data_IF_338361078153
#
_entry.id   IF_338361078153
#
_cell.length_a   1.000
_cell.length_b   1.000
_cell.length_c   1.000
_cell.angle_alpha   90.00
_cell.angle_beta   90.00
_cell.angle_gamma   90.00
#
_symmetry.space_group_name_H-M   'P 1'
#
loop_
_entity.id
_entity.type
_entity.pdbx_description
1 polymer ?
#
# COMPACT_ATOMS: atom_id res chain seq x y z
N UNK A 1 -20.62 -21.64 -2.75
CA UNK A 1 -21.71 -21.69 -2.27
C UNK A 1 -21.42 -20.06 -1.89
N UNK A 2 -22.32 -19.00 -2.02
CA UNK A 2 -21.81 -17.74 -1.22
C UNK A 2 -23.25 -17.30 -0.46
N UNK A 3 -22.69 -16.49 0.88
CA UNK A 3 -23.73 -16.68 2.11
C UNK A 3 -24.71 -15.33 1.57
N UNK A 4 -26.09 -15.68 1.89
CA UNK A 4 -27.09 -15.04 1.64
C UNK A 4 -27.39 -14.48 3.02
N UNK A 5 -27.70 -13.15 3.47
CA UNK A 5 -28.40 -12.96 4.77
C UNK A 5 -27.27 -11.85 5.35
N UNK A 6 -28.04 -11.89 6.89
CA UNK A 6 -27.46 -10.82 8.08
C UNK A 6 -26.02 -11.65 7.86
N UNK A 7 -25.42 -10.80 8.62
CA UNK A 7 -23.60 -11.34 9.01
C UNK A 7 -23.40 -11.32 10.39
N UNK A 8 -23.07 -12.58 10.84
CA UNK A 8 -22.76 -12.78 11.98
C UNK A 8 -22.07 -11.38 12.72
N UNK A 9 -22.64 -10.64 13.80
CA UNK A 9 -21.41 -9.86 14.44
C UNK A 9 -20.60 -10.33 15.29
N UNK A 10 -19.29 -10.21 15.05
CA UNK A 10 -18.28 -9.88 16.35
C UNK A 10 -17.56 -8.64 16.52
N UNK A 11 -18.00 -8.05 17.77
CA UNK A 11 -17.49 -7.12 18.54
C UNK A 11 -16.09 -7.12 18.16
N UNK A 12 -15.16 -8.05 19.04
CA UNK A 12 -13.84 -8.13 19.06
C UNK A 12 -13.21 -8.08 17.49
N UNK A 13 -13.36 -8.81 16.78
CA UNK A 13 -13.03 -8.18 15.39
C UNK A 13 -13.35 -6.69 14.18
N UNK A 14 -14.68 -6.46 14.76
CA UNK A 14 -15.11 -5.02 14.32
C UNK A 14 -14.08 -4.14 15.31
N UNK A 15 -13.75 -3.83 16.62
CA UNK A 15 -13.03 -3.18 17.58
C UNK A 15 -11.51 -3.44 17.05
N UNK A 16 -10.83 -4.71 16.15
CA UNK A 16 -9.63 -4.38 16.09
C UNK A 16 -9.71 -4.61 14.83
N UNK A 17 -10.36 -4.25 13.81
CA UNK A 17 -10.35 -3.59 12.57
C UNK A 17 -10.37 -2.21 12.57
N UNK A 18 -11.15 -1.49 13.56
CA UNK A 18 -10.83 -0.05 13.36
C UNK A 18 -10.05 0.44 14.56
N UNK A 19 -9.52 -0.28 15.12
CA UNK A 19 -7.82 0.29 16.33
C UNK A 19 -6.52 0.03 15.35
N UNK A 20 -6.14 -1.27 15.92
CA UNK A 20 -4.86 -1.91 15.47
C UNK A 20 -4.74 -2.68 13.44
N UNK A 21 -5.38 -2.61 13.38
CA UNK A 21 -5.95 -2.92 12.26
C UNK A 21 -5.84 -1.81 11.10
N UNK A 22 -6.62 -0.78 11.48
CA UNK A 22 -6.45 0.85 10.82
C UNK A 22 -4.93 0.75 10.61
N UNK A 23 -4.41 1.22 12.10
CA UNK A 23 -3.24 1.76 12.07
C UNK A 23 -1.77 0.47 11.29
N UNK A 24 -1.95 -0.97 11.04
CA UNK A 24 -1.08 -1.71 10.32
C UNK A 24 -1.66 -1.81 8.79
N UNK A 25 -2.88 -1.06 8.57
CA UNK A 25 -3.14 -0.64 6.94
C UNK A 25 -2.95 0.81 7.06
N UNK A 26 -2.46 1.67 7.41
CA UNK A 26 -1.62 3.19 7.53
C UNK A 26 -0.65 2.75 6.86
N UNK A 27 0.08 2.18 8.08
CA UNK A 27 1.90 1.94 7.90
C UNK A 27 2.08 1.02 6.47
N UNK A 28 1.18 -0.05 6.31
CA UNK A 28 1.46 -0.64 5.22
C UNK A 28 1.20 0.28 3.79
N UNK A 29 0.24 1.24 4.31
CA UNK A 29 -0.16 2.26 3.03
C UNK A 29 1.12 3.31 2.23
N UNK A 30 1.73 3.20 3.42
CA UNK A 30 3.08 4.26 4.04
C UNK A 30 4.57 3.49 3.38
N UNK A 31 4.14 2.26 3.30
CA UNK A 31 5.60 1.63 2.90
C UNK A 31 5.74 0.56 1.64
N UNK A 32 4.10 0.28 1.21
CA UNK A 32 3.85 -0.54 0.05
C UNK A 32 3.31 0.17 -0.92
N UNK A 33 4.39 0.33 -1.94
CA UNK A 33 3.53 1.78 -3.04
C UNK A 33 2.36 1.25 -3.81
N UNK A 34 1.79 0.18 -3.28
CA UNK A 34 0.02 -0.24 -4.11
C UNK A 34 -0.55 -0.88 -3.31
N UNK A 35 -0.05 -0.79 -1.63
CA UNK A 35 -1.18 -1.13 -0.70
C UNK A 35 -2.36 -0.14 -0.43
N UNK A 36 -3.92 -0.91 -0.73
CA UNK A 36 -4.85 -0.04 -0.28
C UNK A 36 -5.65 0.96 -1.77
N UNK A 37 -5.07 0.98 -2.52
CA UNK A 37 -5.52 1.72 -4.10
C UNK A 37 -6.68 0.67 -4.59
N UNK A 38 -7.43 1.38 -5.01
CA UNK A 38 -8.77 1.32 -5.68
C UNK A 38 -8.93 0.27 -6.66
N UNK A 39 -9.18 -0.87 -7.03
CA UNK A 39 -9.38 -1.89 -8.28
C UNK A 39 -8.37 -2.91 -8.08
N UNK A 40 -7.44 -2.73 -6.93
CA UNK A 40 -5.44 -3.34 -6.87
C UNK A 40 -6.26 -4.90 -6.53
N UNK A 41 -7.81 -4.98 -5.75
CA UNK A 41 -8.19 -6.65 -5.82
C UNK A 41 -8.25 -7.44 -6.91
N UNK A 42 -8.82 -6.90 -8.20
CA UNK A 42 -9.12 -7.23 -9.14
C UNK A 42 -7.81 -7.33 -9.67
N UNK A 43 -6.71 -7.08 -9.66
CA UNK A 43 -5.55 -7.23 -10.24
C UNK A 43 -4.56 -8.39 -9.22
N UNK A 44 -4.74 -8.21 -7.97
CA UNK A 44 -4.21 -9.31 -7.54
C UNK A 44 -4.83 -10.92 -7.24
N UNK A 45 -5.99 -10.76 -6.81
CA UNK A 45 -7.05 -11.71 -6.74
C UNK A 45 -8.12 -11.78 -7.10
N UNK A 46 -8.92 -11.80 -8.76
CA UNK A 46 -9.83 -11.39 -9.07
C UNK A 46 -10.60 -12.76 -8.31
N UNK A 47 -10.69 -13.67 -8.29
CA UNK A 47 -11.65 -14.50 -7.73
C UNK A 47 -12.00 -14.39 -6.50
N UNK A 48 -11.07 -13.64 -5.51
CA UNK A 48 -11.66 -13.10 -4.40
C UNK A 48 -12.59 -11.80 -4.30
N UNK A 49 -11.74 -10.43 -5.23
CA UNK A 49 -12.63 -9.61 -5.32
C UNK A 49 -14.01 -9.49 -5.89
N UNK A 50 -14.77 -10.28 -6.69
CA UNK A 50 -15.50 -11.31 -7.55
C UNK A 50 -16.71 -12.02 -6.41
N UNK A 51 -16.14 -12.64 -5.74
CA UNK A 51 -16.55 -13.00 -4.01
C UNK A 51 -16.67 -12.32 -3.83
N UNK A 52 -16.26 -11.15 -2.67
CA UNK A 52 -16.35 -10.19 -2.18
C UNK A 52 -17.45 -8.92 -2.56
N UNK A 53 -17.49 -9.22 -4.15
CA UNK A 53 -18.58 -7.77 -4.91
C UNK A 53 -19.71 -8.80 -4.67
N UNK A 54 -20.28 -9.91 -4.39
CA UNK A 54 -21.51 -10.74 -4.58
C UNK A 54 -21.61 -10.82 -3.28
N UNK A 55 -20.51 -11.26 -1.91
CA UNK A 55 -20.88 -11.56 -0.78
C UNK A 55 -21.36 -9.90 -0.22
N UNK A 56 -20.71 -8.92 -0.60
CA UNK A 56 -21.30 -7.45 0.22
C UNK A 56 -22.43 -7.18 -0.72
N UNK A 57 -23.07 -7.92 -1.48
CA UNK A 57 -24.41 -7.19 -2.50
C UNK A 57 -25.62 -8.58 -1.68
N UNK A 58 -25.04 -9.44 -1.33
CA UNK A 58 -26.02 -10.60 -0.72
C UNK A 58 -26.06 -11.15 0.71
N UNK A 59 -25.19 -10.00 1.39
CA UNK A 59 -25.10 -9.95 2.61
C UNK A 59 -25.51 -8.63 3.45
N UNK A 60 -26.18 -7.87 4.86
CA UNK A 60 -26.58 -7.46 5.35
C UNK A 60 -26.01 -7.21 6.73
N UNK A 61 -25.20 -6.44 6.93
CA UNK A 61 -25.19 -5.99 7.98
C UNK A 61 -25.20 -5.36 8.89
N UNK A 62 -25.04 -5.34 10.57
CA UNK A 62 -25.75 -4.51 11.62
C UNK A 62 -25.70 -3.02 11.49
N UNK A 63 -24.31 -2.92 10.83
CA UNK A 63 -24.12 -1.30 10.61
C UNK A 63 -24.48 -1.12 9.74
N UNK A 64 -24.94 -1.40 8.66
CA UNK A 64 -25.97 -1.15 7.35
C UNK A 64 -27.57 -1.01 7.91
N UNK A 65 -28.00 -2.05 8.56
CA UNK A 65 -29.25 -1.93 9.38
C UNK A 65 -29.52 -0.48 10.02
N UNK A 66 -28.31 -0.21 10.77
CA UNK A 66 -28.09 1.12 11.76
C UNK A 66 -28.23 2.38 11.03
N UNK A 67 -27.86 2.12 9.59
CA UNK A 67 -27.46 2.85 8.85
C UNK A 67 -28.64 3.66 7.96
N UNK A 68 -29.24 2.55 7.81
CA UNK A 68 -31.05 2.24 6.62
C UNK A 68 -31.41 2.86 7.54
N UNK A 69 -32.11 2.27 8.99
CA UNK A 69 -32.87 3.29 10.23
C UNK A 69 -32.32 4.70 10.63
N UNK A 70 -31.34 5.03 10.54
CA UNK A 70 -30.83 6.19 10.64
C UNK A 70 -31.45 7.20 9.58
N UNK A 71 -30.91 6.59 8.30
CA UNK A 71 -31.44 7.51 6.65
C UNK A 71 -33.09 7.39 6.98
N UNK A 72 -34.30 6.23 7.25
CA UNK A 72 -35.42 6.14 7.49
C UNK A 72 -36.22 7.24 7.99
N UNK A 73 -35.78 7.15 9.56
CA UNK A 73 -35.74 8.80 10.30
C UNK A 73 -35.78 10.18 9.71
N UNK A 74 -34.81 10.03 8.74
CA UNK A 74 -35.14 11.09 8.14
C UNK A 74 -35.57 11.73 6.76
N UNK A 75 -36.67 10.20 6.61
CA UNK A 75 -37.45 10.55 5.32
C UNK A 75 -38.69 10.45 5.89
N UNK A 76 -39.46 9.90 7.16
CA UNK A 76 -40.47 10.17 7.58
C UNK A 76 -41.00 11.09 7.95
N UNK A 77 -40.11 12.41 8.59
CA UNK A 77 -40.69 13.60 8.67
C UNK A 77 -41.01 14.72 7.55
N UNK A 78 -40.70 14.17 6.35
CA UNK A 78 -40.75 14.80 5.41
C UNK A 78 -42.40 14.77 4.67
N UNK A 79 -43.05 13.24 5.24
CA UNK A 79 -44.60 13.17 4.49
C UNK A 79 -46.35 13.07 5.38
N UNK A 80 -45.79 14.07 6.52
CA UNK A 80 -47.16 15.19 6.87
C UNK A 80 -47.55 16.16 6.63
N UNK A 81 -47.69 17.00 5.75
CA UNK A 81 -48.75 17.88 5.55
C UNK A 81 -49.40 17.66 3.89
N UNK A 82 -50.00 17.20 3.85
CA UNK A 82 -51.54 17.56 2.75
C UNK A 82 -52.58 18.35 2.82
N UNK A 83 -53.04 19.01 3.04
CA UNK A 83 -53.97 19.80 2.34
C UNK A 83 -54.05 21.11 1.22
N UNK A 84 -54.79 21.34 0.52
CA UNK A 84 -55.75 22.82 0.10
C UNK A 84 -55.01 23.75 -0.78
N UNK A 85 -54.83 23.11 -2.42
CA UNK A 85 -55.67 24.74 -3.30
C UNK A 85 -54.60 25.17 -3.61
N UNK A 86 -54.55 25.61 -4.67
CA UNK A 86 -54.31 26.80 -6.18
C UNK A 86 -53.34 27.63 -6.29
N UNK A 87 -52.56 27.70 -7.36
CA UNK A 87 -52.16 28.43 -8.18
C UNK A 87 -50.66 28.89 -8.14
N UNK A 88 -50.39 29.09 -9.30
CA UNK A 88 -48.83 29.59 -9.39
C UNK A 88 -48.59 30.90 -9.47
N UNK A 89 -47.25 31.24 -8.97
CA UNK A 89 -45.93 31.90 -9.11
C UNK A 89 -45.72 32.24 -8.22
N UNK A 90 -44.24 32.74 -8.47
CA UNK A 90 -42.97 32.97 -8.14
C UNK A 90 -42.68 33.35 -6.56
N UNK A 91 -41.74 32.09 -5.94
CA UNK A 91 -41.23 32.91 -4.40
C UNK A 91 -39.63 32.31 -4.48
N UNK A 92 -39.07 33.82 -4.77
CA UNK A 92 -38.24 33.96 -3.10
C UNK A 92 -38.00 33.00 -2.46
N UNK A 93 -37.19 32.21 -1.86
CA UNK A 93 -37.19 31.65 -0.91
C UNK A 93 -36.20 32.39 0.30
N UNK A 94 -37.03 32.71 1.40
CA UNK A 94 -36.76 33.36 2.68
C UNK A 94 -36.92 32.03 3.70
N UNK A 95 -35.88 31.70 4.17
CA UNK A 95 -35.64 30.95 5.49
C UNK A 95 -36.54 29.95 6.31
N UNK A 96 -36.29 29.09 6.66
CA UNK A 96 -36.33 27.69 7.74
C UNK A 96 -35.65 28.13 8.94
N UNK A 97 -36.08 27.60 9.97
CA UNK A 97 -36.03 27.56 11.27
C UNK A 97 -34.78 27.87 11.85
N UNK A 98 -33.37 28.67 12.20
CA UNK A 98 -32.70 29.08 13.05
C UNK A 98 -32.12 27.82 14.09
N UNK A 99 -31.06 26.95 14.13
CA UNK A 99 -30.93 26.55 15.10
C UNK A 99 -29.75 27.36 15.56
N UNK A 100 -29.27 28.02 16.07
CA UNK A 100 -28.32 28.58 17.26
C UNK A 100 -26.81 27.72 17.50
N UNK A 101 -26.04 27.66 15.99
CA UNK A 101 -25.06 26.78 16.11
C UNK A 101 -23.47 27.86 16.71
N UNK A 102 -23.09 27.84 17.60
CA UNK A 102 -21.71 28.38 17.58
C UNK A 102 -20.51 28.98 16.65
N UNK A 103 -21.06 28.36 15.80
CA UNK A 103 -20.16 28.31 14.24
C UNK A 103 -20.95 28.86 13.99
N UNK A 104 -22.29 29.49 13.59
CA UNK A 104 -22.78 30.54 12.77
C UNK A 104 -23.26 31.90 13.68
N UNK A 105 -22.70 31.73 14.30
CA UNK A 105 -22.95 33.62 15.12
C UNK A 105 -21.60 33.88 15.32
N UNK A 106 -20.49 33.56 14.60
CA UNK A 106 -19.14 33.56 14.53
C UNK A 106 -18.80 34.01 12.74
N UNK A 107 -18.92 35.44 12.59
CA UNK A 107 -18.63 35.84 11.58
C UNK A 107 -17.59 36.26 10.95
N UNK A 108 -16.82 36.59 11.73
CA UNK A 108 -15.28 37.72 11.66
C UNK A 108 -14.45 36.87 12.03
N UNK A 109 -12.90 36.60 11.70
CA UNK A 109 -11.99 36.43 12.20
C UNK A 109 -11.70 36.57 13.41
N UNK A 110 -11.55 38.28 13.65
CA UNK A 110 -11.12 38.76 14.83
C UNK A 110 -12.15 38.01 15.56
N UNK A 111 -13.42 38.40 15.52
CA UNK A 111 -15.09 37.63 16.93
C UNK A 111 -14.51 35.93 17.04
N UNK A 112 -13.91 35.69 16.12
CA UNK A 112 -13.06 33.90 16.00
C UNK A 112 -12.14 33.96 17.50
N UNK A 113 -11.10 34.82 17.03
CA UNK A 113 -9.71 35.13 17.89
C UNK A 113 -10.09 35.29 19.71
N UNK A 114 -11.47 36.37 19.52
CA UNK A 114 -12.07 36.63 20.75
C UNK A 114 -12.31 35.75 21.33
N UNK A 115 -13.05 34.80 20.89
CA UNK A 115 -14.12 33.67 21.15
C UNK A 115 -13.27 32.63 21.51
N UNK A 116 -12.01 32.65 20.92
CA UNK A 116 -11.03 31.39 21.47
C UNK A 116 -10.28 32.02 22.03
N UNK A 117 -9.85 33.22 22.78
CA UNK A 117 -9.28 33.18 24.03
C UNK A 117 -10.28 33.32 24.80
N UNK A 118 -11.30 33.29 24.70
CA UNK A 118 -12.23 33.73 25.88
C UNK A 118 -12.67 31.92 26.45
N UNK A 119 -12.53 30.81 25.09
CA UNK A 119 -12.72 29.28 25.58
C UNK A 119 -11.37 28.80 25.88
N UNK A 120 -10.01 29.60 25.87
CA UNK A 120 -8.78 28.98 26.36
C UNK A 120 -8.57 29.67 27.81
N UNK A 121 -9.30 30.49 28.00
CA UNK A 121 -8.70 31.65 29.93
C UNK A 121 -10.19 30.79 30.11
N UNK A 122 -11.09 30.69 29.65
CA UNK A 122 -12.61 30.44 30.70
C UNK A 122 -13.34 29.70 30.24
N UNK A 123 -12.35 28.07 29.37
CA UNK A 123 -13.55 26.79 28.67
C UNK A 123 -13.81 26.39 29.92
N UNK A 124 -13.28 26.11 31.18
CA UNK A 124 -13.64 25.10 31.84
C UNK A 124 -14.87 25.38 32.57
N UNK A 125 -15.53 27.06 32.69
CA UNK A 125 -16.92 27.57 33.33
C UNK A 125 -17.74 27.34 31.56
N UNK A 126 -17.69 27.02 30.55
CA UNK A 126 -18.39 27.24 29.53
C UNK A 126 -18.49 28.13 29.28
N UNK A 127 -18.41 30.10 29.52
CA UNK A 127 -18.09 31.07 29.05
C UNK A 127 -18.49 31.40 27.91
N UNK A 128 -17.15 30.56 27.37
CA UNK A 128 -18.08 31.14 25.57
C UNK A 128 -18.79 30.26 24.72
N UNK A 129 -19.69 29.61 25.07
CA UNK A 129 -20.99 29.15 25.20
C UNK A 129 -21.79 30.34 25.03
N UNK A 130 -21.41 31.27 26.50
CA UNK A 130 -22.25 32.54 26.47
C UNK A 130 -22.43 33.62 25.82
N UNK A 131 -20.82 33.48 25.60
CA UNK A 131 -20.77 35.05 24.57
C UNK A 131 -21.18 34.22 23.06
N UNK A 132 -21.46 33.07 22.75
CA UNK A 132 -22.19 32.76 21.73
C UNK A 132 -24.14 33.02 21.83
N UNK A 133 -24.23 33.43 22.54
CA UNK A 133 -25.72 33.88 23.39
C UNK A 133 -26.71 32.57 22.95
N UNK A 134 -25.75 30.97 23.86
CA UNK A 134 -26.58 30.16 23.35
C UNK A 134 -26.77 29.70 25.13
N UNK A 135 -27.69 30.49 25.74
CA UNK A 135 -28.22 30.12 27.20
C UNK A 135 -28.30 28.93 28.03
N UNK A 136 -28.91 27.87 27.28
CA UNK A 136 -29.35 26.79 27.31
C UNK A 136 -28.40 25.38 27.25
N UNK A 137 -27.62 26.04 26.51
CA UNK A 137 -25.90 25.11 26.34
C UNK A 137 -25.00 25.04 27.50
N UNK A 138 -24.88 26.49 28.11
CA UNK A 138 -24.46 27.11 28.87
C UNK A 138 -24.43 26.55 30.21
N UNK A 139 -25.88 26.39 30.78
CA UNK A 139 -26.44 25.75 31.89
C UNK A 139 -26.32 24.39 32.11
N UNK A 140 -26.09 23.70 30.99
CA UNK A 140 -25.69 22.12 31.01
C UNK A 140 -24.61 22.09 30.75
N UNK A 141 -23.99 22.89 30.56
CA UNK A 141 -22.29 22.51 30.35
C UNK A 141 -21.46 23.33 31.54
N UNK A 142 -22.30 24.26 32.39
CA UNK A 142 -21.69 24.19 33.87
C UNK A 142 -22.16 23.63 34.88
N UNK A 143 -23.57 22.72 35.04
CA UNK A 143 -23.61 21.68 35.52
C UNK A 143 -22.95 20.43 35.51
N UNK A 144 -22.36 20.03 34.02
CA UNK A 144 -21.46 18.73 33.77
C UNK A 144 -19.98 19.27 33.90
N UNK A 145 -19.81 20.46 34.08
CA UNK A 145 -18.49 20.70 34.13
C UNK A 145 -17.68 19.86 32.91
N UNK A 146 -18.14 20.72 32.39
CA UNK A 146 -17.48 20.15 30.46
C UNK A 146 -17.28 18.21 30.80
N UNK A 147 -18.25 17.87 31.29
CA UNK A 147 -18.40 16.12 31.73
C UNK A 147 -16.66 15.84 30.95
N UNK A 148 -15.78 15.62 31.62
CA UNK A 148 -14.39 15.22 31.88
C UNK A 148 -13.29 16.20 30.65
N UNK A 149 -13.98 17.43 30.37
CA UNK A 149 -12.81 18.32 29.88
C UNK A 149 -12.80 18.07 28.14
N UNK A 150 -13.03 17.01 27.91
CA UNK A 150 -13.50 16.65 26.49
C UNK A 150 -14.71 17.92 25.10
N UNK A 151 -15.20 17.67 25.90
CA UNK A 151 -16.57 18.81 25.78
C UNK A 151 -15.21 20.30 25.13
N UNK A 152 -14.53 20.23 26.25
CA UNK A 152 -13.39 21.70 26.11
C UNK A 152 -12.53 21.45 25.10
N UNK A 153 -12.37 20.60 24.77
CA UNK A 153 -11.26 20.09 23.32
C UNK A 153 -11.94 19.94 22.33
N UNK A 154 -13.12 19.29 21.83
CA UNK A 154 -13.81 19.37 21.08
C UNK A 154 -14.28 21.26 20.81
N UNK A 155 -14.87 21.30 21.27
CA UNK A 155 -15.18 22.86 21.15
C UNK A 155 -14.11 23.97 20.95
N UNK A 156 -12.83 23.68 21.41
CA UNK A 156 -11.96 24.36 20.29
C UNK A 156 -11.36 23.98 19.09
N UNK A 157 -11.43 22.48 18.96
CA UNK A 157 -11.02 22.19 17.64
C UNK A 157 -12.73 22.41 16.50
N UNK A 158 -13.34 22.77 17.18
CA UNK A 158 -15.01 23.36 16.35
C UNK A 158 -14.32 25.06 15.71
N UNK A 159 -13.50 25.84 16.96
CA UNK A 159 -13.26 26.82 16.74
C UNK A 159 -12.17 27.02 15.56
N UNK A 160 -11.40 26.64 15.76
CA UNK A 160 -10.44 26.51 14.73
C UNK A 160 -10.53 25.98 13.72
N UNK A 161 -11.24 24.89 13.41
CA UNK A 161 -12.09 24.85 11.97
C UNK A 161 -12.67 25.73 11.62
N UNK A 162 -13.44 26.38 12.20
CA UNK A 162 -14.21 27.86 11.56
C UNK A 162 -13.28 28.46 11.41
N UNK A 163 -12.23 28.72 12.40
CA UNK A 163 -11.18 30.42 11.76
C UNK A 163 -10.75 29.91 10.73
N UNK A 164 -10.12 28.57 10.10
CA UNK A 164 -9.52 27.91 9.33
C UNK A 164 -10.66 27.94 7.81
N UNK A 165 -12.03 27.51 7.92
CA UNK A 165 -12.33 28.31 6.87
C UNK A 165 -12.28 29.69 6.86
N UNK A 166 -13.33 30.56 7.78
CA UNK A 166 -12.94 32.04 7.49
C UNK A 166 -12.32 32.60 6.80
N UNK A 167 -10.83 32.22 6.88
CA UNK A 167 -9.73 32.66 6.60
C UNK A 167 -9.58 32.34 4.97
N UNK A 168 -9.95 30.93 4.78
CA UNK A 168 -9.78 30.15 3.19
C UNK A 168 -11.26 31.11 2.40
N UNK A 169 -12.17 31.53 2.89
CA UNK A 169 -12.78 33.12 2.45
C UNK A 169 -12.46 34.03 2.32
N UNK A 170 -11.63 34.49 3.09
CA UNK A 170 -11.16 36.01 3.22
C UNK A 170 -10.30 36.13 1.81
N UNK A 171 -9.66 34.69 1.40
CA UNK A 171 -8.93 34.78 0.65
C UNK A 171 -8.84 34.66 -1.32
N UNK A 172 -10.68 34.59 -1.25
CA UNK A 172 -11.35 34.55 -2.56
C UNK A 172 -11.94 35.75 -2.76
N UNK A 173 -11.28 37.06 -3.04
CA UNK A 173 -12.09 38.10 -3.43
C UNK A 173 -10.93 38.41 -4.81
N UNK A 174 -11.68 39.25 -5.99
CA UNK A 174 -10.86 38.61 -7.27
C UNK A 174 -10.79 39.91 -8.05
N UNK A 175 -9.75 40.09 -8.79
CA UNK A 175 -9.28 41.10 -9.99
C UNK A 175 -8.85 39.99 -11.19
N UNK A 176 -9.54 40.68 -12.46
CA UNK A 176 -8.83 40.23 -13.74
C UNK A 176 -8.96 39.05 -14.14
N UNK A 177 -9.80 38.77 -15.15
CA UNK A 177 -10.20 38.79 -16.60
C UNK A 177 -9.22 38.27 -17.75
N UNK A 178 -10.03 37.61 -18.95
CA UNK A 178 -11.54 37.03 -19.07
C UNK A 178 -11.02 35.97 -20.69
N UNK A 179 -11.58 34.70 -20.62
CA UNK A 179 -12.45 34.31 -21.85
C UNK A 179 -11.82 34.01 -22.93
N UNK A 180 -11.82 33.38 -24.23
CA UNK A 180 -13.44 32.49 -23.85
C UNK A 180 -13.03 30.73 -24.32
N UNK A 181 -14.09 29.97 -24.10
CA UNK A 181 -14.13 29.15 -24.07
C UNK A 181 -14.10 28.00 -25.62
N UNK A 182 -13.61 26.81 -26.09
CA UNK A 182 -14.13 25.67 -26.67
C UNK A 182 -14.31 24.54 -25.99
N UNK A 183 -15.49 23.86 -26.53
CA UNK A 183 -15.85 22.45 -26.09
C UNK A 183 -15.51 21.86 -27.40
N UNK A 184 -14.52 20.86 -26.59
CA UNK A 184 -14.63 19.32 -27.28
C UNK A 184 -13.77 18.56 -26.48
N UNK A 185 -14.53 17.21 -26.92
CA UNK A 185 -13.58 15.87 -26.69
C UNK A 185 -12.84 15.54 -25.41
N UNK A 186 -13.37 14.44 -24.46
CA UNK A 186 -13.16 13.58 -23.26
C UNK A 186 -11.91 12.48 -23.65
N UNK A 187 -11.20 12.58 -24.84
CA UNK A 187 -10.26 12.13 -25.02
C UNK A 187 -8.92 12.62 -24.66
N UNK A 188 -8.81 13.42 -24.38
CA UNK A 188 -7.24 14.27 -23.91
C UNK A 188 -6.85 14.02 -22.91
N UNK A 189 -7.60 13.06 -21.81
CA UNK A 189 -7.38 13.30 -20.39
C UNK A 189 -6.19 12.14 -20.08
N UNK A 190 -6.22 11.10 -21.23
CA UNK A 190 -4.96 9.73 -21.15
C UNK A 190 -3.29 10.22 -21.71
N UNK A 191 -3.57 11.48 -21.86
CA UNK A 191 -1.85 11.82 -22.38
C UNK A 191 -1.08 12.49 -21.27
N UNK A 192 -2.17 13.40 -20.43
CA UNK A 192 -1.94 13.90 -18.95
C UNK A 192 -0.84 13.28 -18.09
N UNK A 193 -2.14 12.08 -17.90
CA UNK A 193 -1.49 11.29 -16.82
C UNK A 193 -0.34 10.57 -17.03
N UNK A 194 0.33 10.29 -18.30
CA UNK A 194 1.42 9.18 -18.25
C UNK A 194 2.65 10.34 -18.18
N UNK A 195 2.79 11.79 -18.20
CA UNK A 195 3.79 12.24 -18.24
C UNK A 195 3.84 11.94 -16.15
N UNK A 196 3.26 11.49 -15.62
CA UNK A 196 2.95 11.46 -13.57
C UNK A 196 3.27 9.74 -13.37
N UNK A 197 3.23 8.89 -14.37
CA UNK A 197 3.89 7.69 -14.21
C UNK A 197 5.09 7.45 -14.43
N UNK A 198 5.84 8.49 -15.32
CA UNK A 198 7.09 8.50 -15.52
C UNK A 198 8.00 9.23 -14.25
N UNK A 199 7.33 10.75 -13.89
CA UNK A 199 8.08 11.32 -12.99
C UNK A 199 7.86 10.80 -11.67
N UNK A 200 7.17 9.41 -11.27
CA UNK A 200 6.56 9.00 -10.08
C UNK A 200 8.36 7.57 -10.34
N UNK A 201 8.13 7.43 -11.55
CA UNK A 201 9.45 6.57 -11.70
C UNK A 201 10.87 6.53 -11.21
N UNK A 202 10.84 7.98 -11.91
CA UNK A 202 12.48 8.76 -11.66
C UNK A 202 12.45 8.99 -10.46
N UNK A 203 11.35 9.56 -9.71
CA UNK A 203 11.40 9.84 -8.25
C UNK A 203 11.59 8.59 -7.25
N UNK A 204 11.46 7.11 -7.77
CA UNK A 204 11.90 6.26 -7.15
C UNK A 204 12.76 5.69 -7.05
N UNK A 205 13.50 5.58 -8.56
CA UNK A 205 14.80 5.57 -9.17
C UNK A 205 15.55 5.89 -8.74
N UNK A 206 15.48 7.56 -8.84
CA UNK A 206 16.92 8.30 -7.70
C UNK A 206 16.73 7.99 -6.11
N UNK A 207 15.22 8.04 -5.57
CA UNK A 207 15.59 7.51 -4.30
C UNK A 207 16.49 6.59 -4.17
N UNK A 208 16.27 5.10 -4.93
CA UNK A 208 16.91 4.25 -5.10
C UNK A 208 18.70 4.00 -5.57
N UNK A 209 18.90 4.92 -6.41
CA UNK A 209 20.21 5.16 -6.26
C UNK A 209 21.21 5.80 -5.33
N UNK A 210 20.19 6.67 -4.81
CA UNK A 210 20.49 7.73 -3.90
C UNK A 210 20.51 6.71 -2.27
N UNK A 211 19.82 5.73 -2.07
CA UNK A 211 19.56 4.95 -1.16
C UNK A 211 21.31 4.11 -0.99
N UNK A 212 21.66 3.56 -2.07
CA UNK A 212 22.66 2.81 -3.05
C UNK A 212 23.52 3.09 -2.36
N UNK A 213 24.06 4.34 -2.88
CA UNK A 213 25.08 5.19 -2.92
C UNK A 213 25.33 5.55 -1.14
N UNK A 214 24.01 5.42 -0.26
CA UNK A 214 24.50 5.61 0.83
C UNK A 214 24.65 4.80 1.97
N UNK A 215 24.51 2.95 1.50
CA UNK A 215 24.66 2.10 1.95
C UNK A 215 26.03 1.91 1.14
N UNK A 216 26.30 2.03 0.39
CA UNK A 216 27.78 1.98 -0.10
C UNK A 216 28.86 2.63 0.45
N UNK A 217 28.95 3.89 0.44
CA UNK A 217 29.57 4.34 1.56
C UNK A 217 29.68 4.00 3.08
N UNK A 218 28.64 3.95 3.77
CA UNK A 218 28.48 3.23 4.72
C UNK A 218 29.66 1.65 5.24
N UNK A 219 29.12 0.73 3.96
CA UNK A 219 29.80 -0.05 3.97
C UNK A 219 31.69 0.25 3.70
N UNK A 220 31.93 1.27 3.07
CA UNK A 220 33.64 1.56 2.72
C UNK A 220 33.85 2.18 4.15
N UNK A 221 32.84 2.96 4.89
CA UNK A 221 32.93 3.89 5.82
C UNK A 221 33.61 2.76 7.36
N UNK A 222 33.08 1.22 7.27
CA UNK A 222 32.78 0.34 8.12
C UNK A 222 34.37 -0.74 7.73
N UNK A 223 35.00 -0.20 6.73
CA UNK A 223 36.44 -1.03 6.18
C UNK A 223 35.86 -2.51 5.18
N UNK A 224 34.88 -2.40 4.80
CA UNK A 224 34.18 -3.41 3.57
C UNK A 224 34.97 -2.78 2.48
N UNK A 225 35.52 -3.77 2.04
CA UNK A 225 36.16 -3.81 0.34
C UNK A 225 34.89 -3.80 -0.47
N UNK A 226 34.38 -2.44 -1.20
CA UNK A 226 33.59 -2.63 -1.71
C UNK A 226 33.46 -2.76 -3.14
N UNK A 227 34.61 -2.48 -4.18
CA UNK A 227 35.35 -2.75 -5.09
C UNK A 227 35.84 -4.51 -5.20
N UNK A 228 35.57 -5.09 -4.18
CA UNK A 228 35.72 -6.44 -4.77
C UNK A 228 34.51 -7.27 -5.19
N UNK A 229 33.27 -6.90 -4.93
CA UNK A 229 31.84 -6.90 -5.33
C UNK A 229 31.71 -6.71 -6.68
N UNK A 230 32.09 -7.19 -7.98
CA UNK A 230 31.84 -6.90 -9.34
C UNK A 230 31.80 -7.78 -10.21
N UNK A 231 30.75 -7.51 -11.44
CA UNK A 231 29.76 -8.24 -11.92
C UNK A 231 30.21 -9.18 -12.48
N UNK A 232 31.98 -9.26 -12.73
CA UNK A 232 32.13 -10.45 -12.86
C UNK A 232 32.24 -12.21 -12.05
N UNK A 233 32.64 -11.36 -10.95
CA UNK A 233 33.04 -12.23 -9.60
C UNK A 233 31.66 -12.56 -9.20
N UNK A 234 30.11 -12.10 -9.06
CA UNK A 234 28.81 -11.97 -9.19
C UNK A 234 28.87 -13.26 -10.22
N UNK A 235 28.96 -13.34 -11.27
CA UNK A 235 28.63 -13.94 -12.56
C UNK A 235 29.43 -14.98 -11.89
N UNK A 236 30.68 -15.34 -11.98
CA UNK A 236 31.37 -16.26 -12.15
C UNK A 236 31.07 -17.39 -10.51
N UNK A 237 30.96 -16.66 -9.40
CA UNK A 237 30.25 -17.11 -8.38
C UNK A 237 29.09 -18.13 -7.95
N UNK A 238 27.86 -17.27 -9.14
CA UNK A 238 26.63 -18.22 -10.07
C UNK A 238 26.81 -19.18 -10.66
N UNK A 239 27.68 -19.07 -11.39
CA UNK A 239 28.06 -20.65 -12.27
C UNK A 239 28.82 -21.55 -11.76
N UNK A 240 29.56 -21.02 -10.91
CA UNK A 240 30.20 -21.66 -9.88
C UNK A 240 29.59 -23.12 -8.86
N UNK A 241 29.02 -21.59 -8.30
CA UNK A 241 27.61 -22.74 -7.32
C UNK A 241 26.72 -23.64 -8.42
N UNK A 242 26.28 -23.14 -9.21
CA UNK A 242 25.06 -23.99 -10.01
C UNK A 242 25.74 -25.32 -10.04
N UNK A 243 27.61 -25.20 -11.15
CA UNK A 243 27.97 -26.29 -11.47
C UNK A 243 28.15 -27.19 -9.97
N UNK A 244 28.67 -26.60 -9.14
CA UNK A 244 29.49 -27.68 -8.51
C UNK A 244 27.89 -28.57 -7.16
N UNK A 245 26.81 -27.76 -7.00
CA UNK A 245 25.94 -28.15 -6.24
C UNK A 245 24.70 -28.31 -6.45
N UNK A 246 24.39 -27.74 -7.82
CA UNK A 246 23.21 -27.99 -8.42
C UNK A 246 23.15 -28.22 -9.76
N UNK A 247 23.96 -28.87 -10.37
CA UNK A 247 24.00 -28.69 -12.10
C UNK A 247 22.79 -29.02 -12.93
N UNK A 248 21.83 -29.80 -12.66
CA UNK A 248 20.57 -29.95 -13.08
C UNK A 248 20.28 -28.73 -13.51
N UNK A 249 20.24 -27.61 -12.65
CA UNK A 249 19.20 -26.47 -13.07
C UNK A 249 20.36 -25.49 -14.25
N UNK A 250 21.17 -26.04 -14.51
CA UNK A 250 21.88 -25.05 -16.04
C UNK A 250 20.96 -25.39 -17.40
N UNK A 251 20.03 -26.88 -16.93
CA UNK A 251 18.80 -26.72 -18.44
C UNK A 251 17.90 -25.38 -18.16
N UNK A 252 17.71 -24.87 -17.61
CA UNK A 252 17.17 -23.37 -17.51
C UNK A 252 17.95 -22.40 -17.63
N UNK A 253 19.01 -22.94 -17.98
CA UNK A 253 20.00 -21.13 -18.38
C UNK A 253 19.93 -21.17 -19.86
N UNK A 254 19.69 -20.00 -20.42
CA UNK A 254 19.67 -19.90 -21.87
C UNK A 254 20.72 -18.60 -22.10
N UNK A 255 21.25 -18.22 -21.12
CA UNK A 255 22.40 -16.91 -21.79
C UNK A 255 22.87 -16.46 -20.73
N UNK A 256 22.90 -16.72 -19.18
CA UNK A 256 22.72 -16.33 -17.82
C UNK A 256 24.47 -15.34 -17.81
N UNK A 257 25.00 -15.84 -18.40
CA UNK A 257 26.76 -15.29 -18.46
C UNK A 257 26.66 -14.26 -19.43
N UNK A 258 25.54 -13.84 -20.21
CA UNK A 258 25.34 -12.70 -20.66
C UNK A 258 24.35 -11.20 -20.04
N UNK A 259 23.89 -11.78 -19.42
CA UNK A 259 23.59 -10.68 -18.07
C UNK A 259 24.35 -9.69 -17.12
N UNK A 260 24.28 -8.57 -17.01
CA UNK A 260 24.46 -7.46 -15.97
C UNK A 260 23.99 -8.08 -15.01
N UNK A 261 24.84 -8.73 -13.64
CA UNK A 261 24.27 -8.31 -12.44
C UNK A 261 23.60 -7.33 -11.93
N UNK A 262 22.46 -7.56 -11.04
CA UNK A 262 21.97 -6.44 -10.24
C UNK A 262 22.50 -6.25 -8.72
N UNK A 263 23.87 -5.66 -8.93
CA UNK A 263 24.36 -5.83 -7.44
C UNK A 263 23.82 -4.42 -6.45
N UNK A 264 23.43 -4.94 -5.15
CA UNK A 264 22.67 -3.73 -4.06
C UNK A 264 23.27 -4.27 -2.68
N UNK A 265 23.80 -3.32 -2.08
CA UNK A 265 24.03 -2.49 -0.95
C UNK A 265 23.42 -2.71 -0.06
N UNK A 266 23.03 -3.82 0.86
CA UNK A 266 22.16 -4.18 1.98
C UNK A 266 22.33 -2.23 3.15
N UNK A 267 21.30 -2.19 3.23
CA UNK A 267 21.06 -1.19 4.50
C UNK A 267 21.88 -1.22 5.77
N UNK A 268 22.28 -0.35 6.77
CA UNK A 268 22.27 -0.65 8.10
C UNK A 268 21.10 -1.70 8.59
N UNK A 269 21.22 -2.43 10.21
CA UNK A 269 20.17 -2.74 10.68
C UNK A 269 19.72 -1.67 11.42
N UNK A 270 18.17 -1.97 11.86
CA UNK A 270 17.74 -0.83 12.81
C UNK A 270 18.25 -0.06 14.14
N UNK A 271 19.28 -1.36 14.23
CA UNK A 271 20.28 -0.76 15.44
C UNK A 271 21.48 -0.23 14.98
N UNK A 272 21.48 0.25 13.47
CA UNK A 272 22.88 1.07 12.82
C UNK A 272 23.92 -0.15 13.24
N UNK A 273 23.49 -1.07 13.22
CA UNK A 273 24.69 -2.42 13.22
C UNK A 273 24.88 -2.62 12.01
N UNK A 274 26.27 -3.15 11.55
CA UNK A 274 26.52 -4.15 10.33
C UNK A 274 25.54 -5.22 9.87
N UNK A 275 24.84 -5.13 8.79
CA UNK A 275 24.17 -6.17 8.74
C UNK A 275 24.72 -7.52 8.31
N UNK A 276 24.46 -9.21 8.65
CA UNK A 276 25.04 -10.05 8.43
C UNK A 276 25.45 -10.27 6.94
N UNK A 277 24.30 -9.75 6.03
CA UNK A 277 24.69 -9.86 4.70
C UNK A 277 25.09 -8.38 4.10
N UNK A 278 26.17 -8.08 3.66
CA UNK A 278 26.57 -6.81 3.29
C UNK A 278 25.98 -6.46 1.59
N UNK A 279 25.92 -7.52 1.29
CA UNK A 279 25.51 -7.68 -0.70
C UNK A 279 24.85 -8.37 -0.41
N UNK A 280 23.64 -7.98 -1.72
CA UNK A 280 22.81 -8.97 -2.60
C UNK A 280 22.97 -8.93 -3.63
N UNK A 281 22.99 -9.62 -4.26
CA UNK A 281 23.16 -9.73 -6.21
C UNK A 281 22.11 -10.61 -6.75
N UNK A 282 21.91 -10.37 -7.74
CA UNK A 282 20.86 -11.44 -8.74
C UNK A 282 21.28 -10.61 -10.16
N UNK A 283 21.36 -12.34 -10.83
CA UNK A 283 21.35 -12.47 -11.92
C UNK A 283 19.99 -13.12 -12.65
N UNK A 284 19.13 -12.36 -13.77
CA UNK A 284 18.11 -12.82 -13.81
C UNK A 284 18.31 -12.95 -15.45
N UNK A 285 17.26 -14.10 -16.16
CA UNK A 285 17.25 -14.27 -17.38
C UNK A 285 16.93 -14.83 -18.04
N UNK A 286 15.86 -14.88 -19.12
CA UNK A 286 14.85 -15.37 -19.64
C UNK A 286 14.91 -15.07 -21.52
N UNK A 287 14.73 -16.27 -21.78
CA UNK A 287 14.63 -16.75 -22.93
C UNK A 287 13.42 -15.93 -23.89
N UNK A 288 13.26 -14.82 -24.60
CA UNK A 288 12.88 -14.38 -25.35
C UNK A 288 12.72 -14.18 -26.78
N UNK A 289 11.93 -14.91 -27.13
CA UNK A 289 11.34 -15.17 -28.53
C UNK A 289 10.63 -14.25 -29.46
N UNK A 290 10.99 -12.86 -30.57
CA UNK A 290 10.05 -12.30 -30.75
C UNK A 290 9.11 -13.19 -32.10
N UNK A 291 8.61 -13.82 -32.30
CA UNK A 291 7.39 -13.93 -33.17
C UNK A 291 6.52 -13.05 -33.91
N UNK A 292 6.65 -13.16 -35.24
CA UNK A 292 5.98 -12.23 -36.02
C UNK A 292 4.30 -12.92 -36.05
N UNK A 293 3.58 -12.00 -35.86
CA UNK A 293 2.17 -12.45 -36.36
C UNK A 293 2.23 -12.21 -37.70
N UNK A 294 0.94 -12.87 -38.71
CA UNK A 294 0.82 -12.52 -40.31
C UNK A 294 0.14 -11.35 -40.33
N UNK A 295 0.42 -10.39 -39.34
CA UNK A 295 0.43 -8.85 -39.54
C UNK A 295 1.25 -8.21 -39.08
N UNK A 296 2.23 -8.48 -39.20
CA UNK A 296 3.48 -7.89 -39.02
C UNK A 296 3.48 -7.30 -37.16
N UNK A 297 3.02 -7.84 -36.64
CA UNK A 297 3.00 -7.73 -34.87
C UNK A 297 3.90 -8.50 -34.05
N UNK A 298 5.16 -8.09 -33.87
CA UNK A 298 6.19 -8.98 -33.01
C UNK A 298 5.50 -9.19 -31.68
N UNK A 299 4.85 -10.32 -31.29
CA UNK A 299 5.15 -10.89 -29.57
C UNK A 299 6.00 -11.81 -28.97
N UNK A 300 6.36 -11.02 -28.14
CA UNK A 300 7.50 -11.74 -27.01
C UNK A 300 6.84 -13.30 -26.53
N UNK A 301 7.49 -14.58 -27.02
CA UNK A 301 7.05 -15.56 -26.43
C UNK A 301 8.44 -15.94 -24.94
N UNK A 302 7.95 -16.03 -24.24
CA UNK A 302 8.64 -16.28 -22.81
C UNK A 302 9.07 -18.00 -23.24
N UNK A 303 10.09 -18.26 -23.09
CA UNK A 303 10.45 -19.42 -22.76
C UNK A 303 11.06 -19.60 -21.53
N UNK A 304 12.07 -20.59 -21.34
CA UNK A 304 13.41 -20.74 -20.16
C UNK A 304 13.94 -19.65 -19.11
N UNK A 305 13.24 -19.59 -18.07
CA UNK A 305 13.87 -18.11 -17.48
C UNK A 305 14.56 -19.18 -16.13
N UNK A 306 15.98 -18.26 -15.50
CA UNK A 306 16.64 -18.38 -14.60
C UNK A 306 16.56 -17.19 -14.14
N UNK A 307 16.56 -17.14 -12.54
CA UNK A 307 17.37 -16.07 -11.55
C UNK A 307 17.89 -16.94 -10.21
N UNK A 308 19.05 -16.08 -10.08
CA UNK A 308 20.05 -16.50 -8.94
C UNK A 308 20.16 -15.54 -8.07
N UNK A 309 19.85 -15.21 -7.04
CA UNK A 309 20.11 -14.54 -6.13
C UNK A 309 21.49 -14.85 -5.15
N UNK A 310 22.49 -14.33 -5.03
CA UNK A 310 23.22 -14.47 -4.12
C UNK A 310 23.46 -13.28 -2.87
N UNK A 311 23.51 -13.71 -1.75
CA UNK A 311 23.73 -12.97 -0.54
C UNK A 311 25.42 -13.10 -0.01
N UNK A 312 26.08 -11.79 0.13
CA UNK A 312 27.54 -11.80 0.32
C UNK A 312 27.76 -11.57 1.93
N UNK A 313 28.76 -12.18 2.54
CA UNK A 313 29.29 -11.69 3.31
C UNK A 313 30.13 -10.76 3.53
N UNK A 314 30.65 -9.64 4.71
CA UNK A 314 31.60 -8.83 4.74
C UNK A 314 32.97 -9.17 3.61
N UNK A 315 33.23 -10.18 4.22
CA UNK A 315 34.64 -10.81 3.48
C UNK A 315 34.81 -11.41 2.15
N UNK A 316 33.55 -11.23 1.27
CA UNK A 316 33.40 -11.01 0.05
C UNK A 316 32.67 -12.89 -0.36
N UNK A 317 32.93 -13.37 0.69
CA UNK A 317 32.56 -14.83 1.09
C UNK A 317 30.48 -15.38 0.76
N UNK A 318 30.33 -16.25 0.06
CA UNK A 318 29.05 -16.36 -0.21
C UNK A 318 28.31 -16.94 0.95
N UNK A 319 27.05 -16.48 1.23
CA UNK A 319 26.38 -16.74 2.74
C UNK A 319 25.10 -17.89 2.27
N UNK A 320 24.73 -17.30 1.20
CA UNK A 320 23.53 -18.25 0.78
C UNK A 320 23.58 -17.62 -0.76
N UNK A 321 22.73 -18.98 -1.64
CA UNK A 321 22.24 -18.37 -2.55
C UNK A 321 20.71 -19.01 -3.40
N UNK A 322 20.37 -18.78 -3.61
CA UNK A 322 18.81 -19.09 -4.19
C UNK A 322 18.53 -18.97 -5.70
N UNK A 323 18.24 -20.01 -6.06
CA UNK A 323 18.25 -20.13 -7.54
C UNK A 323 16.82 -20.77 -7.66
N UNK A 324 16.35 -19.92 -8.94
CA UNK A 324 14.98 -20.48 -9.35
C UNK A 324 14.85 -20.90 -11.04
N UNK A 325 14.50 -21.77 -11.09
CA UNK A 325 14.33 -22.34 -12.81
C UNK A 325 13.04 -21.90 -12.96
N UNK A 326 12.43 -21.79 -14.45
CA UNK A 326 10.90 -21.70 -14.93
C UNK A 326 11.22 -22.35 -16.19
N UNK A 327 10.20 -23.46 -16.45
CA UNK A 327 10.01 -23.56 -18.00
C UNK A 327 8.27 -24.11 -18.15
N UNK A 328 7.92 -23.54 -19.40
CA UNK A 328 6.55 -24.44 -19.39
C UNK A 328 5.37 -23.80 -18.37
N UNK A 329 5.40 -23.07 -17.23
CA UNK A 329 4.08 -22.79 -16.64
C UNK A 329 4.90 -23.36 -15.04
N UNK A 330 5.86 -24.13 -14.93
CA UNK A 330 6.45 -25.09 -13.99
C UNK A 330 7.77 -24.29 -13.55
N UNK A 331 8.24 -24.43 -12.30
CA UNK A 331 9.01 -23.79 -11.60
C UNK A 331 9.55 -24.38 -10.24
N UNK A 332 10.93 -24.69 -10.75
CA UNK A 332 12.06 -25.45 -9.11
C UNK A 332 12.73 -24.32 -8.87
N UNK A 333 13.12 -24.27 -6.99
CA UNK A 333 13.36 -23.65 -6.51
C UNK A 333 14.84 -24.48 -5.36
N UNK A 334 15.97 -23.69 -5.35
CA UNK A 334 16.86 -24.28 -4.61
C UNK A 334 17.40 -23.15 -3.67
N UNK A 335 17.29 -23.69 -2.27
CA UNK A 335 18.09 -23.22 -1.09
C UNK A 335 19.47 -23.56 -1.26
N UNK A 336 20.53 -22.70 -1.10
CA UNK A 336 21.69 -23.12 -1.15
C UNK A 336 22.82 -22.02 0.04
N UNK A 337 23.27 -22.78 1.53
CA UNK A 337 23.60 -21.80 2.34
C UNK A 337 25.07 -22.40 2.72
N UNK A 338 26.03 -21.43 3.04
CA UNK A 338 27.46 -21.86 3.98
C UNK A 338 27.08 -22.78 4.85
N UNK A 339 27.59 -23.74 5.08
CA UNK A 339 27.88 -24.49 6.24
C UNK A 339 29.35 -24.75 6.33
N UNK A 340 30.02 -23.91 7.35
CA UNK A 340 31.26 -23.76 7.52
C UNK A 340 32.11 -23.12 5.97
N UNK A 341 33.13 -24.01 5.64
CA UNK A 341 33.72 -23.59 4.54
C UNK A 341 32.98 -23.51 3.01
N UNK A 342 32.43 -25.22 3.14
CA UNK A 342 31.11 -25.60 2.02
C UNK A 342 30.08 -24.86 1.71
N UNK A 343 29.46 -24.87 0.72
CA UNK A 343 27.95 -24.51 -0.13
C UNK A 343 27.09 -25.68 -0.31
N UNK A 344 26.18 -25.65 0.66
CA UNK A 344 25.28 -27.16 0.68
C UNK A 344 23.57 -26.91 0.51
N UNK A 345 23.37 -27.63 -0.71
CA UNK A 345 21.85 -27.51 -1.26
C UNK A 345 20.97 -27.92 0.53
N UNK A 346 20.01 -26.66 0.91
CA UNK A 346 19.08 -26.55 2.38
C UNK A 346 18.28 -27.18 2.43
N UNK A 347 17.21 -26.98 0.36
CA UNK A 347 16.39 -27.08 0.46
C UNK A 347 15.74 -27.00 -1.16
N UNK A 348 15.47 -27.30 -1.35
CA UNK A 348 14.68 -27.61 -2.85
C UNK A 348 13.34 -28.11 -3.20
N UNK A 349 12.35 -27.22 -3.36
CA UNK A 349 10.90 -27.32 -3.81
C UNK A 349 10.27 -26.86 -5.29
N UNK A 350 9.13 -27.13 -5.18
CA UNK A 350 8.28 -26.07 -6.58
C UNK A 350 7.00 -25.68 -5.90
N UNK A 351 6.94 -24.56 -7.15
CA UNK A 351 5.63 -23.94 -6.28
C UNK A 351 4.38 -24.87 -6.80
N UNK A 352 3.31 -25.41 -6.07
CA UNK A 352 2.46 -25.88 -6.47
C UNK A 352 1.19 -25.14 -6.96
N UNK A 353 0.36 -25.81 -7.31
CA UNK A 353 -0.77 -25.12 -8.32
C UNK A 353 -1.78 -24.46 -7.28
N UNK A 354 -2.02 -24.62 -6.17
CA UNK A 354 -1.81 -23.40 -5.55
C UNK A 354 -0.95 -22.36 -5.23
N UNK A 355 -0.05 -21.96 -5.87
CA UNK A 355 1.06 -21.24 -5.30
C UNK A 355 2.05 -21.35 -3.95
N UNK A 356 1.62 -22.34 -3.62
CA UNK A 356 2.32 -22.52 -2.50
C UNK A 356 3.67 -23.34 -2.47
N UNK A 357 4.70 -22.85 -1.71
CA UNK A 357 6.08 -23.62 -1.91
C UNK A 357 5.64 -25.37 -1.38
N UNK A 358 6.05 -25.94 -2.21
CA UNK A 358 6.32 -27.42 -1.90
C UNK A 358 7.65 -28.31 -2.08
N UNK A 359 7.91 -28.57 -0.61
CA UNK A 359 9.10 -29.32 -0.59
C UNK A 359 9.74 -30.44 -1.17
N UNK A 360 10.41 -30.92 -2.11
CA UNK A 360 10.64 -32.40 -2.68
C UNK A 360 11.54 -33.41 -1.84
N UNK A 361 11.48 -32.95 -0.65
CA UNK A 361 12.42 -34.08 -0.13
C UNK A 361 12.08 -33.04 1.66
N UNK A 362 10.66 -33.23 2.20
CA UNK A 362 10.96 -32.62 3.26
C UNK A 362 11.41 -33.51 4.56
N UNK A 363 12.10 -32.63 5.26
CA UNK A 363 13.44 -33.68 6.70
C UNK A 363 14.14 -33.96 6.18
N UNK A 364 14.63 -34.03 4.52
CA UNK A 364 16.24 -34.66 4.23
C UNK A 364 17.20 -33.97 5.30
N UNK A 365 17.95 -35.20 5.06
CA UNK A 365 19.31 -34.36 5.46
C UNK A 365 20.61 -33.84 4.33
N UNK A 366 20.50 -32.58 4.04
CA UNK A 366 21.45 -31.61 3.45
C UNK A 366 22.74 -32.64 3.02
N UNK A 367 23.34 -33.38 3.28
CA UNK A 367 24.37 -34.17 3.29
C UNK A 367 24.60 -35.70 2.47
N UNK A 368 22.82 -36.22 2.87
CA UNK A 368 23.08 -37.21 2.05
C UNK A 368 22.49 -37.29 0.72
N UNK A 369 22.92 -36.11 0.03
CA UNK A 369 22.66 -36.34 -1.39
C UNK A 369 21.07 -36.42 -2.36
N UNK A 370 19.95 -36.93 -1.09
CA UNK A 370 18.58 -37.30 -1.37
C UNK A 370 18.00 -35.64 -1.97
N UNK A 371 18.59 -34.83 -1.49
CA UNK A 371 17.92 -33.07 -1.84
C UNK A 371 18.63 -33.37 -3.95
N UNK A 372 19.44 -33.73 -4.24
CA UNK A 372 20.05 -33.29 -5.37
C UNK A 372 19.15 -34.33 -6.18
N UNK A 373 19.11 -35.86 -5.86
CA UNK A 373 18.92 -36.77 -6.57
C UNK A 373 17.21 -35.83 -7.04
N UNK A 374 16.80 -36.17 -6.11
CA UNK A 374 15.26 -35.50 -6.11
C UNK A 374 14.72 -34.19 -6.35
N UNK A 375 15.82 -33.44 -6.86
CA UNK A 375 15.85 -31.94 -7.19
C UNK A 375 16.22 -32.45 -9.27
N UNK A 376 17.09 -33.49 -9.57
CA UNK A 376 17.03 -33.69 -10.99
C UNK A 376 16.23 -34.55 -11.59
N UNK A 377 15.43 -35.31 -10.47
CA UNK A 377 14.32 -35.85 -10.66
C UNK A 377 12.98 -34.95 -11.17
N UNK A 378 12.91 -34.20 -10.65
CA UNK A 378 12.11 -32.52 -10.95
C UNK A 378 12.31 -32.13 -11.91
N UNK A 379 13.46 -31.97 -12.39
CA UNK A 379 13.89 -30.79 -13.58
C UNK A 379 13.60 -31.88 -14.47
N UNK A 380 13.75 -33.52 -14.90
CA UNK A 380 13.44 -34.47 -15.78
C UNK A 380 12.25 -34.50 -15.94
N UNK A 381 11.32 -33.95 -15.15
CA UNK A 381 10.04 -34.39 -15.09
C UNK A 381 9.36 -32.86 -15.57
N UNK A 382 9.98 -31.45 -15.45
CA UNK A 382 9.60 -30.04 -15.81
C UNK A 382 10.00 -29.93 -17.48
N UNK A 383 11.28 -30.73 -18.50
CA UNK A 383 11.19 -30.86 -19.44
C UNK A 383 10.88 -32.20 -20.22
#
# INVERSE_FOLDING_TARGET
MVKVGLRKPNLKTSLKARTTGRAKRAVKRAIIPDYGKRGMGWIKNPKKAAYNAVYSRTTVGVGDVARAVAKSGARSSASRTSSITVSSHEVTPLAKPEQKSLTREITSVDRANKALLLCFLLGWSGAHRAYARMWGSFFLYLFTFGLFGFGWLFDIVTLLMRRSELRRLGDSDPTQQQAPCSVDSTFDRNVADSGNWEQRGDGEAAARLELQRKNRAYMEENGIDVEMFTEEKVAADALRTIESVCPCMLRFDRGMSEEEPSISFCSPTKTGKMPKNVVEARIYHQDVKLLMDSHGFELPEYGDSINVMISYLADGRINKVDIHGFHNGRSVSVSIRRRSDDLVMTSAGTIGETGAWQSLCPGADPSAGDLFRALTKEVERIY
#
